data_IF_841290319166
#
_entry.id   IF_841290319166
#
_cell.length_a   1.000
_cell.length_b   1.000
_cell.length_c   1.000
_cell.angle_alpha   90.00
_cell.angle_beta   90.00
_cell.angle_gamma   90.00
#
_symmetry.space_group_name_H-M   'P 1'
#
loop_
_entity.id
_entity.type
_entity.pdbx_description
1 polymer ?
#
# COMPACT_ATOMS: atom_id res chain seq x y z
N UNK A 1 15.33 38.25 -25.05
CA UNK A 1 14.23 37.11 -23.83
C UNK A 1 15.02 36.48 -23.39
N UNK A 2 15.31 37.12 -21.72
CA UNK A 2 16.06 35.86 -21.16
C UNK A 2 15.51 35.93 -19.65
N UNK A 3 14.38 36.71 -19.04
CA UNK A 3 14.20 36.88 -17.80
C UNK A 3 12.67 36.54 -17.53
N UNK A 4 13.13 35.38 -17.67
CA UNK A 4 12.30 34.76 -16.29
C UNK A 4 13.02 35.10 -15.10
N UNK A 5 12.77 36.39 -14.84
CA UNK A 5 13.55 36.90 -13.12
C UNK A 5 13.53 35.57 -12.45
N UNK A 6 14.94 35.51 -11.50
CA UNK A 6 15.05 34.66 -10.54
C UNK A 6 13.97 34.55 -9.94
N UNK A 7 13.53 35.65 -9.10
CA UNK A 7 12.03 35.51 -8.54
C UNK A 7 10.79 34.72 -8.90
N UNK A 8 11.07 34.56 -10.39
CA UNK A 8 9.27 33.91 -11.38
C UNK A 8 10.01 32.65 -11.36
N UNK A 9 11.31 32.19 -11.19
CA UNK A 9 12.01 30.97 -11.36
C UNK A 9 11.93 29.98 -9.88
N UNK A 10 12.22 30.65 -8.91
CA UNK A 10 12.13 30.35 -7.54
C UNK A 10 10.17 29.96 -7.24
N UNK A 11 9.65 30.86 -7.15
CA UNK A 11 8.13 30.44 -7.24
C UNK A 11 7.38 29.47 -8.07
N UNK A 12 7.78 29.12 -9.19
CA UNK A 12 7.68 27.73 -10.11
C UNK A 12 8.39 26.49 -9.55
N UNK A 13 9.26 26.72 -9.14
CA UNK A 13 9.99 25.55 -7.91
C UNK A 13 9.32 25.32 -6.87
N UNK A 14 9.12 26.60 -5.88
CA UNK A 14 8.09 26.08 -4.62
C UNK A 14 7.01 25.41 -5.14
N UNK A 15 6.33 25.82 -5.94
CA UNK A 15 4.74 25.25 -6.79
C UNK A 15 5.29 24.07 -7.11
N UNK A 16 5.99 23.38 -7.52
CA UNK A 16 6.33 21.95 -8.21
C UNK A 16 6.88 21.13 -7.18
N UNK A 17 7.02 21.82 -5.51
CA UNK A 17 7.65 21.19 -4.65
C UNK A 17 6.13 20.89 -4.03
N UNK A 18 5.16 21.63 -3.82
CA UNK A 18 3.86 21.51 -3.11
C UNK A 18 2.97 20.47 -4.12
N UNK A 19 3.11 20.31 -5.18
CA UNK A 19 2.56 19.93 -6.31
C UNK A 19 2.94 18.13 -5.90
N UNK A 20 4.29 18.69 -5.87
CA UNK A 20 4.65 16.93 -5.68
C UNK A 20 4.83 16.04 -4.44
N UNK A 21 4.47 17.07 -3.35
CA UNK A 21 4.11 16.79 -1.83
C UNK A 21 2.64 16.23 -2.19
N UNK A 22 1.65 16.70 -2.64
CA UNK A 22 0.43 16.46 -2.94
C UNK A 22 0.26 14.94 -3.90
N UNK A 23 1.08 15.00 -4.78
CA UNK A 23 0.98 13.85 -5.56
C UNK A 23 1.34 12.34 -4.77
N UNK A 24 2.34 12.73 -4.06
CA UNK A 24 2.92 11.71 -3.42
C UNK A 24 1.70 11.41 -2.36
N UNK A 25 1.63 12.34 -1.44
CA UNK A 25 0.33 12.00 -0.41
C UNK A 25 -0.80 11.41 -1.31
N UNK A 26 -1.88 11.45 -2.59
CA UNK A 26 -1.93 11.02 -3.40
C UNK A 26 -1.71 9.62 -3.64
N UNK A 27 -0.23 9.27 -3.77
CA UNK A 27 0.26 7.77 -4.29
C UNK A 27 0.21 6.93 -3.09
N UNK A 28 0.73 7.52 -1.52
CA UNK A 28 0.67 6.69 -0.59
C UNK A 28 -0.88 6.12 -0.15
N UNK A 29 -1.91 7.24 -0.21
CA UNK A 29 -3.53 6.81 -0.02
C UNK A 29 -4.41 6.07 -0.79
N UNK A 30 -3.47 6.08 -2.17
CA UNK A 30 -4.20 4.75 -3.22
C UNK A 30 -3.15 3.17 -2.72
N UNK A 31 -2.23 3.86 -2.72
CA UNK A 31 -1.74 2.78 -1.85
C UNK A 31 -2.31 1.78 -0.70
N UNK A 32 -2.72 2.73 0.27
CA UNK A 32 -3.55 2.02 1.50
C UNK A 32 -4.52 1.23 0.92
N UNK A 33 -5.31 2.69 0.27
CA UNK A 33 -6.65 1.37 0.03
C UNK A 33 -6.65 -0.18 -1.19
N UNK A 34 -5.47 0.35 -1.99
CA UNK A 34 -5.04 -0.98 -2.83
C UNK A 34 -4.68 -2.37 -1.56
N UNK A 35 -3.55 -1.97 -0.66
CA UNK A 35 -3.53 -2.88 0.08
C UNK A 35 -4.57 -3.49 1.27
N UNK A 36 -5.81 -3.17 1.11
CA UNK A 36 -6.57 -3.75 1.99
C UNK A 36 -7.86 -4.11 1.29
N UNK A 37 -7.71 -3.97 -0.56
CA UNK A 37 -8.73 -5.18 -0.64
C UNK A 37 -8.58 -6.38 -1.14
N UNK A 38 -7.15 -7.10 -0.44
CA UNK A 38 -6.72 -7.87 -0.76
C UNK A 38 -6.23 -8.59 0.65
N UNK A 39 -6.37 -9.63 1.10
CA UNK A 39 -5.63 -10.06 2.44
C UNK A 39 -4.80 -11.14 1.77
N UNK A 40 -4.66 -11.36 0.53
CA UNK A 40 -3.76 -12.40 -0.05
C UNK A 40 -2.28 -12.60 0.85
N UNK A 41 -1.32 -13.58 0.47
CA UNK A 41 -0.28 -13.44 0.91
C UNK A 41 0.44 -12.94 -0.62
N UNK A 42 1.58 -11.72 0.00
CA UNK A 42 2.39 -10.94 -0.33
C UNK A 42 1.53 -9.55 -1.46
N UNK A 43 0.47 -9.83 -1.70
CA UNK A 43 -0.01 -8.62 -1.92
C UNK A 43 0.29 -7.10 -1.73
N UNK A 44 0.47 -6.83 -0.68
CA UNK A 44 0.73 -5.89 0.35
C UNK A 44 2.11 -5.48 -0.22
N UNK A 45 3.30 -6.50 -0.37
CA UNK A 45 4.41 -6.41 -0.61
C UNK A 45 4.37 -5.86 -1.90
N UNK A 46 3.24 -6.28 -2.97
CA UNK A 46 3.71 -6.09 -4.34
C UNK A 46 3.13 -4.63 -4.41
N UNK A 47 1.93 -4.71 -3.58
CA UNK A 47 1.73 -3.10 -3.76
C UNK A 47 2.80 -1.85 -3.25
N UNK A 48 3.37 -2.21 -2.17
CA UNK A 48 4.02 -1.36 -1.94
C UNK A 48 5.69 -1.44 -2.83
N UNK A 49 5.82 -2.42 -3.79
CA UNK A 49 6.87 -2.20 -4.88
C UNK A 49 6.28 -1.32 -5.85
N UNK A 50 5.06 -1.38 -6.48
CA UNK A 50 3.93 -0.42 -7.19
C UNK A 50 4.40 1.06 -7.15
N UNK A 51 4.26 1.17 -5.48
CA UNK A 51 3.86 2.57 -4.94
C UNK A 51 5.91 3.26 -5.09
N UNK A 52 6.62 2.12 -5.44
CA UNK A 52 8.38 3.08 -4.59
C UNK A 52 8.41 2.84 -3.63
N UNK A 53 7.34 2.35 -2.42
CA UNK A 53 7.73 2.24 -0.83
C UNK A 53 8.28 1.16 -0.26
N UNK A 54 8.85 1.43 0.77
CA UNK A 54 9.11 -0.21 1.65
C UNK A 54 7.84 -0.29 2.03
N UNK A 55 7.75 -1.89 2.02
CA UNK A 55 6.50 -2.47 2.06
C UNK A 55 6.09 -2.29 3.61
N UNK A 56 7.47 -2.66 4.14
CA UNK A 56 6.82 -2.00 6.28
C UNK A 56 6.48 -0.73 6.24
N UNK A 57 6.64 0.42 5.63
CA UNK A 57 6.18 1.46 5.40
C UNK A 57 4.26 1.45 4.85
N UNK A 58 4.29 0.84 4.18
CA UNK A 58 2.84 0.54 3.94
C UNK A 58 2.49 -0.23 4.82
N UNK A 59 2.50 -1.05 5.63
CA UNK A 59 2.07 -1.77 6.48
C UNK A 59 1.66 -0.89 7.83
N UNK A 60 3.14 0.02 8.13
CA UNK A 60 2.61 1.22 9.49
C UNK A 60 1.63 1.94 8.87
N UNK A 61 1.40 2.31 7.51
CA UNK A 61 0.31 3.13 6.72
C UNK A 61 -1.38 2.67 6.79
N UNK A 62 -0.95 1.46 6.33
CA UNK A 62 -2.32 0.44 6.49
C UNK A 62 -2.73 0.52 8.40
N UNK A 63 -1.81 0.04 8.65
CA UNK A 63 -2.59 0.09 10.72
C UNK A 63 -2.93 1.85 11.47
N UNK A 64 -2.33 2.49 10.75
CA UNK A 64 -2.67 3.70 11.20
C UNK A 64 -3.84 3.94 10.57
N UNK A 65 -4.08 4.01 9.40
CA UNK A 65 -5.27 4.73 8.55
C UNK A 65 -6.44 2.88 9.43
N UNK A 66 -6.26 2.15 9.37
CA UNK A 66 -7.22 0.73 9.49
C UNK A 66 -6.64 0.25 10.81
N UNK A 67 -6.99 0.32 11.66
CA UNK A 67 -6.41 -0.38 12.84
C UNK A 67 -6.89 -1.67 12.88
N UNK A 68 -6.23 -3.33 13.16
CA UNK A 68 -6.26 -3.80 13.46
C UNK A 68 -6.65 -4.69 11.70
N UNK A 69 -6.46 -4.06 10.88
CA UNK A 69 -6.41 -4.98 9.69
C UNK A 69 -5.30 -6.11 8.95
N UNK A 70 -4.30 -5.87 9.72
CA UNK A 70 -3.37 -6.32 9.15
C UNK A 70 -3.76 -7.75 10.17
N UNK A 71 -3.70 -8.04 11.43
CA UNK A 71 -3.95 -8.76 12.20
C UNK A 71 -5.60 -9.57 11.81
N UNK A 72 -6.43 -8.79 11.19
CA UNK A 72 -7.38 -9.79 10.89
C UNK A 72 -7.17 -10.48 9.21
N UNK A 73 -6.28 -9.86 8.37
CA UNK A 73 -5.81 -10.39 6.82
C UNK A 73 -5.01 -11.50 7.19
N UNK A 74 -4.15 -11.39 8.44
CA UNK A 74 -3.59 -13.01 8.75
C UNK A 74 -4.26 -13.66 9.65
N UNK A 75 -5.34 -13.53 10.59
CA UNK A 75 -6.88 -14.42 10.76
C UNK A 75 -7.01 -15.45 9.28
N UNK A 76 -8.09 -14.35 8.61
CA UNK A 76 -8.62 -14.77 7.45
C UNK A 76 -7.19 -15.72 6.64
N UNK A 77 -6.10 -15.56 6.74
CA UNK A 77 -5.38 -16.10 5.76
C UNK A 77 -5.19 -17.58 6.49
N UNK A 78 -4.66 -17.38 7.92
CA UNK A 78 -5.09 -18.94 8.81
C UNK A 78 -6.05 -19.51 8.00
N UNK A 79 -7.27 -19.30 8.65
CA UNK A 79 -8.53 -19.53 8.79
C UNK A 79 -8.63 -20.61 6.84
N UNK A 80 -8.10 -19.96 5.95
CA UNK A 80 -7.87 -20.37 4.89
C UNK A 80 -6.77 -21.57 4.46
N UNK A 81 -5.94 -21.61 4.94
CA UNK A 81 -5.07 -22.00 5.42
C UNK A 81 -5.43 -23.85 5.73
N UNK A 82 -6.19 -23.68 6.92
CA UNK A 82 -6.75 -24.94 7.95
C UNK A 82 -8.11 -25.56 7.47
N UNK A 83 -8.79 -24.43 6.63
CA UNK A 83 -9.70 -24.92 5.88
C UNK A 83 -8.91 -26.09 4.77
N UNK A 84 -8.54 -25.54 3.50
CA UNK A 84 -7.54 -26.07 3.29
C UNK A 84 -7.40 -27.72 3.21
N UNK A 85 -6.82 -27.81 4.21
CA UNK A 85 -6.09 -28.76 5.06
C UNK A 85 -6.64 -29.76 5.28
N UNK A 86 -8.42 -29.38 6.24
CA UNK A 86 -9.44 -30.26 6.52
C UNK A 86 -9.94 -30.84 4.78
N UNK A 87 -9.81 -30.15 3.84
CA UNK A 87 -10.59 -30.90 2.29
C UNK A 87 -9.40 -31.89 1.79
N UNK A 88 -8.48 -31.70 2.33
CA UNK A 88 -7.22 -32.59 1.76
C UNK A 88 -7.52 -34.11 2.50
N UNK A 89 -7.79 -34.12 3.56
CA UNK A 89 -7.68 -35.01 4.40
C UNK A 89 -8.54 -36.03 4.36
N UNK A 90 -10.04 -35.91 4.16
CA UNK A 90 -11.58 -36.04 3.53
C UNK A 90 -11.32 -36.76 2.37
N UNK A 91 -10.37 -36.18 1.45
CA UNK A 91 -10.54 -36.23 -0.49
C UNK A 91 -9.25 -38.26 0.40
N UNK A 92 -8.30 -38.31 0.83
CA UNK A 92 -7.46 -39.14 1.27
C UNK A 92 -8.24 -40.57 1.83
N UNK A 93 -9.16 -40.28 2.15
CA UNK A 93 -9.96 -41.21 2.99
C UNK A 93 -11.12 -42.31 2.23
N UNK A 94 -11.63 -41.81 1.28
CA UNK A 94 -12.39 -42.18 0.34
C UNK A 94 -11.45 -42.91 -0.84
#
# INVERSE_FOLDING_TARGET
MTTDTLAALRKRAERSKEQAEKDNTALLAEAVKQAITSDEYGHLSAVAREAGIAAQYLRDLVEKEHPGWLAEAARNRKARKDAAAKGKSSRAAA
#
